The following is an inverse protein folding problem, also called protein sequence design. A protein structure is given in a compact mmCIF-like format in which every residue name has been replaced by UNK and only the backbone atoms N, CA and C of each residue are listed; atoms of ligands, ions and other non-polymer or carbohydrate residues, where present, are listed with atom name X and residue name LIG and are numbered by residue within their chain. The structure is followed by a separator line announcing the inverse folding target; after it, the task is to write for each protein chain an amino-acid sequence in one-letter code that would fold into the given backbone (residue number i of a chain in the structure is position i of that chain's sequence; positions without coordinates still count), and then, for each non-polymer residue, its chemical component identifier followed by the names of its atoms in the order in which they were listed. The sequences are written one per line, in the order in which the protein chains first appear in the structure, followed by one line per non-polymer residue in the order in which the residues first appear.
data_IF_765552353929
#
_entry.id   IF_765552353929
#
_cell.length_a   1.000
_cell.length_b   1.000
_cell.length_c   1.000
_cell.angle_alpha   90.00
_cell.angle_beta   90.00
_cell.angle_gamma   90.00
#
_symmetry.space_group_name_H-M   'P 1'
#
loop_
_entity.id
_entity.type
_entity.pdbx_description
1 polymer ?
#
# COMPACT_ATOMS: atom_id res chain seq x y z
N UNK A 1 15.39 -17.83 2.92
CA UNK A 1 16.85 -17.80 2.61
C UNK A 1 17.04 -19.40 2.00
N UNK A 2 16.81 -19.44 0.74
CA UNK A 2 17.74 -20.59 -0.34
C UNK A 2 19.04 -20.22 -0.96
N UNK A 3 19.95 -21.06 -0.86
CA UNK A 3 20.76 -21.01 -1.17
C UNK A 3 21.04 -21.80 -2.51
N UNK A 4 21.12 -21.28 -3.92
CA UNK A 4 21.35 -21.39 -5.37
C UNK A 4 21.84 -23.20 -5.45
N UNK A 5 21.45 -23.66 -6.65
CA UNK A 5 21.74 -24.95 -7.01
C UNK A 5 22.93 -24.30 -8.16
N UNK A 6 24.34 -25.43 -8.63
CA UNK A 6 24.93 -25.13 -9.46
C UNK A 6 25.54 -26.56 -9.81
N UNK A 7 25.16 -26.70 -11.06
CA UNK A 7 25.63 -28.21 -12.05
C UNK A 7 25.70 -27.92 -13.36
N UNK A 8 26.52 -28.81 -13.69
CA UNK A 8 26.77 -29.31 -15.14
C UNK A 8 28.05 -28.46 -15.84
N UNK A 9 29.27 -29.30 -16.49
CA UNK A 9 29.53 -30.27 -16.33
C UNK A 9 29.21 -30.51 -17.80
N UNK A 10 30.48 -30.80 -19.11
CA UNK A 10 30.39 -31.92 -20.12
C UNK A 10 30.31 -30.87 -21.35
N UNK A 11 31.31 -31.09 -21.81
CA UNK A 11 31.71 -32.15 -23.25
C UNK A 11 30.96 -31.78 -24.30
N UNK A 12 31.68 -32.18 -25.72
CA UNK A 12 32.58 -32.93 -26.62
C UNK A 12 32.20 -32.85 -28.02
N UNK A 13 32.93 -32.97 -28.47
CA UNK A 13 32.77 -33.80 -30.13
C UNK A 13 33.27 -32.57 -31.33
N UNK A 14 34.31 -32.52 -31.82
CA UNK A 14 34.90 -33.80 -32.82
C UNK A 14 34.27 -34.45 -33.55
N UNK A 15 34.18 -33.39 -34.98
CA UNK A 15 34.66 -35.11 -35.87
C UNK A 15 35.39 -33.85 -37.13
N UNK A 16 36.34 -34.91 -37.78
CA UNK A 16 36.88 -34.66 -38.81
C UNK A 16 35.93 -35.26 -40.26
N UNK A 17 36.70 -34.80 -41.32
CA UNK A 17 36.22 -35.55 -42.86
C UNK A 17 37.11 -35.23 -43.53
N UNK A 18 38.43 -36.14 -43.56
CA UNK A 18 39.22 -36.68 -45.11
C UNK A 18 38.46 -37.27 -46.00
N UNK A 19 37.87 -37.25 -47.27
CA UNK A 19 39.31 -37.40 -47.82
C UNK A 19 40.11 -36.98 -49.35
N UNK A 20 40.50 -36.50 -49.69
CA UNK A 20 41.61 -35.92 -51.12
C UNK A 20 40.95 -37.11 -51.35
N UNK A 21 41.62 -37.04 -53.04
CA UNK A 21 42.36 -36.69 -53.94
C UNK A 21 42.21 -35.89 -55.41
N UNK A 22 43.70 -35.51 -55.44
CA UNK A 22 44.56 -35.01 -56.39
C UNK A 22 43.80 -34.05 -57.84
N UNK A 23 45.23 -33.72 -57.81
CA UNK A 23 46.30 -33.03 -58.89
C UNK A 23 46.14 -31.83 -59.79
N UNK A 24 47.16 -30.20 -59.86
CA UNK A 24 47.63 -30.06 -60.52
C UNK A 24 46.69 -29.38 -61.57
N UNK A 25 46.45 -28.11 -61.34
CA UNK A 25 46.38 -27.23 -62.28
C UNK A 25 47.40 -25.94 -63.01
N UNK A 26 48.94 -26.35 -62.64
CA UNK A 26 50.28 -25.68 -63.02
C UNK A 26 50.24 -25.40 -64.50
N UNK A 27 49.84 -24.92 -65.44
CA UNK A 27 50.44 -25.10 -66.68
C UNK A 27 49.86 -23.91 -67.29
N UNK A 28 50.98 -22.51 -67.34
CA UNK A 28 50.84 -21.58 -68.27
C UNK A 28 52.31 -21.80 -69.05
N UNK A 29 52.72 -22.66 -69.72
CA UNK A 29 53.99 -22.70 -70.40
C UNK A 29 53.77 -23.59 -71.88
N UNK A 30 53.65 -22.49 -72.65
CA UNK A 30 54.02 -22.48 -74.11
C UNK A 30 54.87 -24.12 -73.87
N UNK A 31 53.95 -24.85 -74.82
CA UNK A 31 54.89 -26.07 -76.10
C UNK A 31 53.54 -25.81 -77.26
N UNK A 32 54.45 -25.88 -78.26
CA UNK A 32 54.34 -25.98 -79.76
C UNK A 32 54.91 -27.11 -79.88
N UNK A 33 53.75 -27.84 -80.15
CA UNK A 33 55.07 -29.62 -80.12
C UNK A 33 54.15 -30.28 -82.38
N UNK A 34 55.28 -30.35 -82.43
CA UNK A 34 55.83 -31.04 -83.40
C UNK A 34 54.82 -31.77 -84.76
N UNK A 35 54.89 -31.99 -86.05
CA UNK A 35 56.12 -32.40 -86.62
C UNK A 35 55.84 -33.34 -87.88
N UNK A 36 56.53 -33.65 -88.80
CA UNK A 36 56.85 -34.54 -89.60
C UNK A 36 56.02 -35.23 -90.24
N UNK A 37 56.16 -36.05 -91.35
CA UNK A 37 57.65 -36.88 -92.07
C UNK A 37 57.76 -36.44 -93.86
N UNK A 38 59.03 -36.44 -93.93
CA UNK A 38 59.72 -37.55 -94.34
C UNK A 38 61.06 -37.45 -94.79
N UNK A 39 62.09 -37.73 -94.07
CA UNK A 39 63.23 -38.83 -94.95
C UNK A 39 63.35 -39.04 -96.02
N UNK A 40 64.24 -38.86 -96.79
CA UNK A 40 65.52 -39.79 -96.60
C UNK A 40 66.50 -39.01 -97.03
N UNK A 41 67.83 -39.73 -96.09
CA UNK A 41 68.89 -39.84 -97.08
C UNK A 41 69.95 -39.06 -97.76
N UNK A 42 71.05 -39.57 -97.63
CA UNK A 42 72.10 -39.68 -98.64
C UNK A 42 72.77 -38.75 -99.45
N UNK A 43 74.30 -38.21 -99.66
CA UNK A 43 74.97 -38.90 -98.71
C UNK A 43 76.26 -38.47 -99.91
N UNK A 44 77.88 -37.70 -99.88
CA UNK A 44 78.64 -38.17 -100.78
C UNK A 44 78.50 -36.75 -101.75
N UNK A 45 79.52 -36.17 -101.41
CA UNK A 45 81.76 -35.90 -101.66
C UNK A 45 82.51 -35.52 -102.66
N UNK A 46 83.13 -34.30 -102.95
CA UNK A 46 83.67 -33.60 -103.52
C UNK A 46 83.42 -32.84 -104.06
N UNK A 47 83.93 -31.47 -103.69
CA UNK A 47 85.93 -30.87 -103.97
C UNK A 47 85.94 -30.71 -105.64
N UNK A 48 85.68 -29.48 -105.53
CA UNK A 48 87.00 -28.37 -106.83
C UNK A 48 86.46 -28.22 -108.00
N UNK A 49 86.16 -27.41 -108.59
CA UNK A 49 87.03 -26.72 -109.46
C UNK A 49 86.48 -25.50 -109.87
N UNK A 50 87.45 -24.16 -109.66
CA UNK A 50 88.15 -23.01 -110.52
C UNK A 50 86.82 -21.56 -110.71
N UNK A 51 87.63 -20.61 -110.14
CA UNK A 51 87.41 -18.97 -110.17
C UNK A 51 86.97 -18.54 -112.05
N UNK A 52 86.29 -17.72 -111.46
CA UNK A 52 86.55 -16.41 -113.03
C UNK A 52 85.55 -16.62 -114.20
N UNK A 53 84.76 -16.10 -114.40
CA UNK A 53 84.75 -14.28 -114.94
C UNK A 53 83.41 -13.65 -114.20
N UNK A 54 83.37 -12.58 -114.15
CA UNK A 54 82.21 -11.32 -113.81
C UNK A 54 81.17 -10.99 -115.28
N UNK A 55 80.24 -10.95 -114.85
CA UNK A 55 79.53 -9.57 -116.08
C UNK A 55 77.86 -9.63 -115.15
N UNK A 56 77.74 -8.34 -114.83
CA UNK A 56 76.31 -8.45 -114.00
C UNK A 56 75.45 -7.93 -115.13
N UNK A 57 73.83 -9.45 -115.00
CA UNK A 57 72.58 -8.33 -115.45
C UNK A 57 71.49 -8.23 -114.78
N UNK A 58 71.41 -6.99 -114.61
CA UNK A 58 70.53 -6.34 -113.55
C UNK A 58 68.75 -6.78 -114.12
N UNK A 59 68.02 -7.38 -113.16
CA UNK A 59 67.13 -8.03 -113.50
C UNK A 59 66.08 -7.02 -112.96
N UNK A 60 65.24 -5.94 -114.10
CA UNK A 60 63.96 -5.02 -113.36
C UNK A 60 62.92 -5.62 -113.14
N UNK A 61 62.91 -5.02 -111.61
CA UNK A 61 61.46 -5.42 -111.04
C UNK A 61 59.96 -5.00 -111.72
N UNK A 62 59.19 -5.40 -111.95
CA UNK A 62 57.92 -5.02 -112.26
C UNK A 62 56.93 -3.99 -111.64
N UNK A 63 56.46 -2.84 -111.83
CA UNK A 63 55.96 -1.89 -110.97
C UNK A 63 55.07 -1.58 -110.22
N UNK A 64 54.44 -2.90 -110.64
CA UNK A 64 52.87 -3.31 -110.45
C UNK A 64 52.69 -3.55 -108.86
N UNK A 65 53.67 -4.61 -108.16
CA UNK A 65 53.54 -4.95 -107.00
C UNK A 65 54.03 -4.00 -106.08
N UNK A 66 54.53 -3.10 -106.09
CA UNK A 66 55.01 -2.16 -105.44
C UNK A 66 53.40 -1.50 -105.36
N UNK A 67 52.98 -1.22 -105.87
CA UNK A 67 51.58 -0.01 -105.87
C UNK A 67 50.78 -1.00 -104.90
N UNK A 68 50.06 -2.19 -105.20
CA UNK A 68 49.55 -2.82 -104.53
C UNK A 68 50.01 -2.43 -103.06
N UNK A 69 51.32 -2.89 -102.73
CA UNK A 69 51.35 -2.90 -101.18
C UNK A 69 51.21 -1.36 -100.78
N UNK A 70 51.47 -0.94 -101.58
CA UNK A 70 51.10 0.90 -100.89
C UNK A 70 50.11 0.91 -100.89
N UNK A 71 48.91 0.62 -101.85
CA UNK A 71 47.48 0.82 -101.53
C UNK A 71 46.68 -0.03 -100.75
N UNK A 72 47.26 -1.38 -100.43
CA UNK A 72 46.59 -2.54 -99.49
C UNK A 72 47.23 -1.80 -97.53
N UNK A 73 48.66 -1.19 -98.09
CA UNK A 73 48.75 -0.58 -96.49
C UNK A 73 47.86 0.72 -96.39
N UNK A 74 47.92 1.69 -97.42
CA UNK A 74 46.82 3.07 -96.76
C UNK A 74 45.10 2.84 -96.91
N UNK A 75 44.81 1.55 -97.21
CA UNK A 75 43.39 0.95 -97.27
C UNK A 75 43.09 0.57 -95.54
N UNK A 76 44.09 -0.27 -95.39
CA UNK A 76 44.22 -0.86 -93.83
C UNK A 76 44.83 0.55 -92.58
N UNK A 77 45.27 1.47 -92.50
CA UNK A 77 45.41 2.52 -92.56
C UNK A 77 43.84 3.47 -92.39
N UNK A 78 43.44 3.67 -92.98
CA UNK A 78 41.82 4.46 -93.43
C UNK A 78 40.97 3.67 -92.58
N UNK A 79 41.05 2.23 -92.95
CA UNK A 79 39.78 1.55 -92.40
C UNK A 79 39.92 1.63 -91.13
N UNK A 80 41.26 1.24 -90.04
CA UNK A 80 41.45 1.18 -88.60
C UNK A 80 40.84 2.62 -88.20
N UNK A 81 41.43 3.92 -89.00
CA UNK A 81 41.15 5.21 -88.59
C UNK A 81 39.49 5.25 -88.28
N UNK A 82 38.81 4.75 -89.33
CA UNK A 82 37.31 4.81 -89.36
C UNK A 82 36.54 4.37 -88.02
N UNK A 83 37.16 3.11 -88.37
CA UNK A 83 36.99 2.29 -87.23
C UNK A 83 37.10 2.86 -85.70
N UNK A 84 38.48 3.26 -85.48
CA UNK A 84 38.50 3.50 -83.86
C UNK A 84 38.01 4.87 -84.11
N UNK A 85 37.47 5.44 -84.98
CA UNK A 85 36.42 6.80 -84.45
C UNK A 85 34.74 6.57 -84.04
N UNK A 86 34.56 5.06 -84.83
CA UNK A 86 32.88 4.78 -84.33
C UNK A 86 32.77 3.69 -82.99
N UNK A 87 34.35 3.36 -82.77
CA UNK A 87 34.50 2.80 -81.81
C UNK A 87 34.00 3.61 -80.25
N UNK A 88 32.90 3.43 -79.13
CA UNK A 88 33.06 3.72 -78.47
C UNK A 88 33.32 2.66 -77.37
N UNK A 89 33.85 3.17 -76.00
CA UNK A 89 35.02 2.34 -75.60
C UNK A 89 33.31 2.42 -74.18
N UNK A 90 33.07 1.33 -73.69
CA UNK A 90 31.92 1.66 -72.83
C UNK A 90 32.84 1.17 -71.57
N UNK A 91 32.79 2.41 -70.94
CA UNK A 91 33.29 2.70 -69.36
C UNK A 91 32.71 2.28 -67.85
N UNK A 92 32.50 0.79 -67.88
CA UNK A 92 31.60 0.78 -66.77
C UNK A 92 32.53 0.59 -65.32
N UNK A 93 32.59 1.54 -64.12
CA UNK A 93 33.30 1.86 -62.93
C UNK A 93 32.15 0.85 -61.78
N UNK A 94 32.92 0.12 -61.29
CA UNK A 94 31.83 -0.76 -60.15
C UNK A 94 32.00 -0.11 -59.13
N UNK A 95 30.81 0.65 -58.92
CA UNK A 95 30.70 1.18 -57.22
C UNK A 95 30.09 0.35 -56.07
N UNK A 96 30.78 1.08 -55.50
CA UNK A 96 29.90 -0.56 -54.26
C UNK A 96 29.27 0.64 -53.61
N UNK A 97 27.73 0.57 -53.59
CA UNK A 97 26.93 1.84 -52.67
C UNK A 97 26.67 0.27 -51.61
N UNK A 98 26.57 0.91 -50.34
CA UNK A 98 26.01 0.06 -49.14
C UNK A 98 24.06 0.77 -48.78
N UNK A 99 23.25 -0.09 -49.27
CA UNK A 99 21.61 0.58 -48.62
C UNK A 99 21.44 0.46 -47.14
N UNK A 100 21.51 1.85 -46.94
CA UNK A 100 20.86 1.42 -45.57
C UNK A 100 19.41 2.65 -45.68
N UNK A 101 18.44 2.34 -44.80
CA UNK A 101 17.27 2.32 -44.74
C UNK A 101 16.98 3.95 -44.38
N UNK A 102 16.24 4.83 -45.30
CA UNK A 102 16.02 6.24 -44.38
C UNK A 102 15.20 5.91 -43.11
N UNK A 103 15.79 6.14 -41.99
CA UNK A 103 15.47 5.91 -41.12
C UNK A 103 15.59 5.31 -39.73
N UNK A 104 15.67 5.53 -38.43
CA UNK A 104 16.13 5.12 -37.20
C UNK A 104 15.33 3.78 -37.26
N UNK A 105 16.46 2.62 -37.15
CA UNK A 105 15.48 1.32 -37.29
C UNK A 105 15.02 1.55 -35.79
N UNK A 106 13.70 1.12 -35.62
CA UNK A 106 13.48 1.45 -34.12
C UNK A 106 12.94 -0.47 -33.84
N UNK A 107 13.68 -0.39 -32.62
CA UNK A 107 13.84 -1.82 -32.31
C UNK A 107 12.28 -2.11 -31.73
N UNK A 108 11.06 -2.90 -31.65
CA UNK A 108 9.96 -2.98 -31.10
C UNK A 108 9.62 -3.85 -30.01
N UNK A 109 9.86 -3.03 -28.52
CA UNK A 109 9.91 -4.40 -27.77
C UNK A 109 8.40 -4.10 -26.60
N UNK A 110 8.43 -5.31 -26.77
CA UNK A 110 6.98 -5.75 -25.01
C UNK A 110 7.33 -4.94 -23.85
N UNK A 111 6.67 -4.08 -23.24
CA UNK A 111 6.57 -3.76 -22.20
C UNK A 111 6.17 -5.24 -20.55
N UNK A 112 5.61 -5.74 -21.27
CA UNK A 112 5.60 -6.73 -20.34
C UNK A 112 5.77 -8.35 -21.37
N UNK A 113 6.75 -9.27 -20.82
CA UNK A 113 6.54 -10.52 -21.09
C UNK A 113 5.62 -11.33 -20.97
N UNK A 114 5.31 -12.56 -21.79
CA UNK A 114 4.57 -13.08 -21.74
C UNK A 114 4.68 -14.53 -22.81
N UNK A 115 3.66 -15.29 -22.94
CA UNK A 115 3.53 -16.56 -23.87
C UNK A 115 3.12 -15.38 -25.46
N UNK A 116 3.92 -15.70 -26.39
CA UNK A 116 3.13 -15.40 -27.87
C UNK A 116 2.57 -16.27 -28.40
N UNK A 117 1.22 -16.16 -28.43
CA UNK A 117 0.19 -16.81 -29.21
C UNK A 117 -0.30 -16.78 -30.48
N UNK A 118 -0.23 -15.23 -30.76
CA UNK A 118 -0.24 -15.04 -32.79
C UNK A 118 0.80 -14.10 -32.94
N UNK A 119 1.56 -14.09 -34.02
CA UNK A 119 2.21 -13.07 -35.05
C UNK A 119 0.90 -12.74 -35.99
N UNK A 120 0.49 -11.62 -35.83
CA UNK A 120 -0.13 -10.78 -37.08
C UNK A 120 0.46 -10.18 -37.94
N UNK A 121 2.08 -9.98 -38.53
CA UNK A 121 2.56 -9.94 -39.53
C UNK A 121 3.26 -10.87 -39.90
N UNK A 122 3.58 -10.42 -41.32
CA UNK A 122 4.51 -11.45 -42.16
C UNK A 122 6.05 -10.54 -41.64
N UNK A 123 7.20 -11.19 -42.50
CA UNK A 123 8.59 -10.50 -42.70
C UNK A 123 8.40 -9.67 -43.72
N UNK A 124 9.19 -7.80 -43.43
CA UNK A 124 9.14 -7.45 -44.55
C UNK A 124 7.44 -6.62 -45.37
N UNK A 125 6.71 -7.24 -44.38
CA UNK A 125 5.16 -6.55 -43.92
C UNK A 125 4.75 -4.78 -44.00
N UNK A 126 4.64 -3.88 -44.39
CA UNK A 126 4.74 -2.58 -44.07
C UNK A 126 3.71 -1.91 -43.04
N UNK A 127 3.65 -1.54 -41.68
CA UNK A 127 3.14 -2.26 -40.71
C UNK A 127 2.80 -0.42 -40.37
N UNK A 128 1.41 -0.14 -40.18
CA UNK A 128 1.34 1.50 -39.47
C UNK A 128 1.30 1.77 -37.54
N UNK A 129 1.57 2.54 -37.35
CA UNK A 129 1.20 3.09 -35.85
C UNK A 129 -0.10 2.96 -35.72
N UNK A 130 0.20 1.94 -34.42
CA UNK A 130 -1.39 1.42 -33.42
C UNK A 130 -1.52 -0.39 -33.98
N UNK A 131 -0.74 -0.59 -35.24
CA UNK A 131 -1.36 -1.70 -35.59
C UNK A 131 -1.09 -3.11 -34.72
N UNK A 132 -1.73 -3.87 -34.54
CA UNK A 132 -1.33 -5.15 -33.86
C UNK A 132 -0.59 -5.77 -34.52
N UNK A 133 0.93 -6.07 -33.85
CA UNK A 133 1.90 -6.96 -34.51
C UNK A 133 1.73 -8.70 -33.88
N UNK A 134 1.40 -8.34 -32.65
CA UNK A 134 1.29 -9.74 -32.03
C UNK A 134 0.63 -9.73 -30.95
N UNK A 135 0.13 -10.96 -29.91
CA UNK A 135 -0.99 -11.00 -29.26
C UNK A 135 -0.42 -12.01 -28.36
N UNK A 136 -0.25 -11.73 -27.29
CA UNK A 136 0.00 -12.77 -25.90
C UNK A 136 -0.62 -13.62 -25.09
N UNK A 137 -0.68 -14.62 -24.58
CA UNK A 137 -1.64 -15.25 -23.91
C UNK A 137 -2.07 -14.71 -22.37
N UNK A 138 -3.40 -14.10 -22.42
CA UNK A 138 -4.09 -13.95 -21.13
C UNK A 138 -4.25 -14.80 -20.18
N UNK A 139 -4.00 -15.70 -20.27
CA UNK A 139 -4.77 -16.66 -19.45
C UNK A 139 -4.01 -16.03 -17.43
N UNK A 140 -2.85 -15.78 -17.58
CA UNK A 140 -1.85 -16.12 -16.77
C UNK A 140 -2.46 -14.40 -15.74
N UNK A 141 -2.29 -13.07 -16.86
CA UNK A 141 -2.66 -12.07 -16.64
C UNK A 141 -4.36 -12.20 -16.27
N UNK A 142 -4.94 -12.76 -16.54
CA UNK A 142 -6.59 -12.84 -16.56
C UNK A 142 -6.65 -13.56 -15.16
N UNK A 143 -6.25 -14.77 -15.21
CA UNK A 143 -6.35 -15.02 -13.32
C UNK A 143 -5.55 -14.56 -12.81
N UNK A 144 -4.45 -13.41 -12.72
CA UNK A 144 -3.76 -12.32 -11.50
C UNK A 144 -4.89 -11.57 -11.44
N UNK A 145 -5.57 -10.61 -12.65
CA UNK A 145 -6.68 -9.77 -12.43
C UNK A 145 -7.80 -10.20 -11.63
N UNK A 146 -8.37 -11.51 -11.64
CA UNK A 146 -9.30 -11.97 -11.21
C UNK A 146 -8.90 -12.28 -9.44
N UNK A 147 -7.73 -12.66 -9.49
CA UNK A 147 -7.60 -13.11 -7.92
C UNK A 147 -7.57 -11.58 -7.50
N UNK A 148 -7.20 -10.86 -7.81
CA UNK A 148 -6.69 -9.44 -7.21
C UNK A 148 -7.66 -8.52 -6.88
N UNK A 149 -9.10 -9.06 -8.11
CA UNK A 149 -10.26 -8.20 -7.71
C UNK A 149 -11.14 -9.16 -7.02
N UNK A 150 -11.13 -10.33 -6.36
CA UNK A 150 -11.26 -11.01 -5.34
C UNK A 150 -10.58 -10.82 -4.32
N UNK A 151 -9.24 -10.47 -4.14
CA UNK A 151 -8.69 -10.08 -2.93
C UNK A 151 -9.32 -8.74 -2.79
N UNK A 152 -9.45 -7.48 -3.47
CA UNK A 152 -9.94 -6.41 -3.26
C UNK A 152 -11.44 -6.41 -2.58
N UNK A 153 -12.21 -7.09 -3.27
CA UNK A 153 -13.82 -7.46 -2.56
C UNK A 153 -13.70 -8.18 -1.30
N UNK A 154 -12.71 -8.92 -0.81
CA UNK A 154 -12.34 -9.20 0.29
C UNK A 154 -12.49 -8.22 1.33
N UNK A 155 -11.05 -7.42 1.11
CA UNK A 155 -10.75 -6.06 2.01
C UNK A 155 -12.03 -5.07 2.03
N UNK A 156 -12.74 -4.82 1.17
CA UNK A 156 -13.40 -3.86 1.01
C UNK A 156 -14.71 -4.00 2.01
N UNK A 157 -15.04 -5.42 1.80
CA UNK A 157 -16.02 -6.07 2.97
C UNK A 157 -15.97 -6.11 4.32
N UNK A 158 -14.19 -6.76 4.26
CA UNK A 158 -13.89 -6.65 5.59
C UNK A 158 -13.63 -5.37 6.56
N UNK A 159 -13.27 -4.38 5.77
CA UNK A 159 -13.11 -2.94 6.27
C UNK A 159 -14.70 -2.45 6.34
N UNK A 160 -15.76 -2.90 5.73
CA UNK A 160 -17.10 -2.29 6.06
C UNK A 160 -17.45 -2.77 7.17
N UNK A 161 -17.17 -4.29 7.38
CA UNK A 161 -16.84 -5.07 8.71
C UNK A 161 -16.95 -4.02 9.88
N UNK A 162 -15.59 -3.93 9.73
CA UNK A 162 -14.76 -3.28 11.02
C UNK A 162 -15.54 -1.80 11.40
N UNK A 163 -16.15 -0.73 10.06
CA UNK A 163 -16.73 0.27 10.21
C UNK A 163 -18.00 0.42 10.38
N UNK A 164 -18.67 -0.43 10.46
CA UNK A 164 -19.93 -1.23 11.35
C UNK A 164 -19.75 -1.53 12.98
N UNK A 165 -18.87 -2.53 13.07
CA UNK A 165 -18.59 -2.45 14.30
C UNK A 165 -18.53 -1.43 15.22
N UNK A 166 -17.77 -0.82 14.78
CA UNK A 166 -17.20 0.30 15.40
C UNK A 166 -18.66 1.19 15.32
N UNK A 167 -19.07 1.82 14.43
CA UNK A 167 -20.31 2.85 14.55
C UNK A 167 -21.62 2.71 14.96
N UNK A 168 -21.63 1.30 14.91
CA UNK A 168 -23.10 0.85 15.52
C UNK A 168 -22.71 -0.25 17.03
N UNK A 169 -22.99 0.17 18.31
CA UNK A 169 -22.57 -0.55 18.96
C UNK A 169 -23.67 -1.99 19.28
N UNK A 170 -25.05 -1.90 18.47
CA UNK A 170 -25.59 -3.35 18.43
C UNK A 170 -25.62 -3.87 17.14
N UNK A 171 -24.25 -3.79 16.45
CA UNK A 171 -23.94 -4.56 15.25
C UNK A 171 -23.26 -6.07 15.72
N UNK A 172 -23.43 -6.93 15.22
CA UNK A 172 -22.95 -8.48 15.83
C UNK A 172 -21.19 -8.58 15.67
N UNK A 173 -20.77 -8.82 16.64
CA UNK A 173 -18.90 -8.88 16.68
C UNK A 173 -18.75 -10.20 15.63
N UNK A 174 -19.85 -10.53 14.68
CA UNK A 174 -19.58 -12.21 13.96
C UNK A 174 -19.38 -11.35 12.45
N UNK A 175 -18.53 -11.73 11.99
CA UNK A 175 -18.21 -11.20 10.03
C UNK A 175 -19.25 -12.15 9.26
N UNK A 176 -19.96 -11.34 8.67
CA UNK A 176 -20.68 -11.98 7.02
C UNK A 176 -20.39 -13.17 6.81
N UNK A 177 -21.48 -13.85 6.48
CA UNK A 177 -21.15 -15.48 5.53
C UNK A 177 -20.07 -15.48 4.66
N UNK A 178 -19.78 -16.12 4.32
CA UNK A 178 -18.44 -15.93 3.08
C UNK A 178 -17.30 -15.04 2.76
N UNK A 179 -17.23 -14.58 4.33
CA UNK A 179 -15.73 -13.33 4.73
C UNK A 179 -14.66 -14.63 5.78
N UNK A 180 -14.35 -15.30 5.30
CA UNK A 180 -13.18 -15.69 5.95
C UNK A 180 -11.71 -14.84 6.67
N UNK A 181 -12.33 -14.15 7.32
CA UNK A 181 -11.51 -13.26 8.06
C UNK A 181 -10.53 -13.72 9.44
N UNK A 182 -9.90 -14.37 9.42
CA UNK A 182 -8.51 -14.41 10.12
C UNK A 182 -8.68 -13.78 11.20
N UNK A 183 -9.81 -13.16 12.38
CA UNK A 183 -10.16 -12.41 13.09
C UNK A 183 -8.85 -12.62 13.81
N UNK A 184 -7.79 -11.76 14.11
CA UNK A 184 -7.46 -11.71 15.89
C UNK A 184 -8.18 -12.27 16.64
N UNK A 185 -7.73 -13.39 17.65
CA UNK A 185 -8.77 -13.68 18.87
C UNK A 185 -9.32 -12.69 19.21
N UNK A 186 -8.67 -11.42 19.68
CA UNK A 186 -9.10 -10.93 20.52
C UNK A 186 -10.08 -9.61 19.90
N UNK A 187 -9.76 -9.74 18.63
CA UNK A 187 -11.20 -8.42 17.75
C UNK A 187 -12.24 -8.46 18.29
N UNK A 188 -13.07 -9.70 18.27
CA UNK A 188 -14.72 -10.03 19.43
C UNK A 188 -14.79 -9.75 20.47
N UNK A 189 -13.73 -10.03 21.43
CA UNK A 189 -13.14 -9.51 22.86
C UNK A 189 -13.15 -7.84 23.09
N UNK A 190 -12.22 -7.56 22.38
CA UNK A 190 -12.21 -5.82 21.83
C UNK A 190 -13.43 -5.04 21.57
N UNK A 191 -14.48 -5.44 20.79
CA UNK A 191 -15.39 -5.07 20.78
C UNK A 191 -16.32 -4.89 21.65
N UNK A 192 -16.64 -6.30 22.01
CA UNK A 192 -17.16 -6.49 23.50
C UNK A 192 -17.29 -5.85 24.21
N UNK A 193 -16.09 -5.62 24.79
CA UNK A 193 -15.29 -4.20 25.97
C UNK A 193 -15.38 -3.19 25.83
N UNK A 194 -15.14 -2.85 24.34
CA UNK A 194 -16.14 -1.10 24.24
C UNK A 194 -17.03 -1.36 24.17
N UNK A 195 -17.89 -2.44 23.69
CA UNK A 195 -19.57 -2.14 23.86
C UNK A 195 -20.05 -1.99 25.51
N UNK A 196 -19.29 -2.99 26.09
CA UNK A 196 -19.47 -2.65 27.66
C UNK A 196 -19.72 -1.62 28.15
N UNK A 197 -17.92 -0.91 27.69
CA UNK A 197 -17.88 0.18 28.44
C UNK A 197 -19.06 1.43 27.85
N UNK A 198 -19.32 1.20 26.59
CA UNK A 198 -20.23 2.29 26.10
C UNK A 198 -21.70 1.90 27.02
N UNK A 199 -21.99 0.97 27.64
CA UNK A 199 -22.93 0.91 27.84
C UNK A 199 -23.50 1.27 29.36
N UNK A 200 -21.93 0.94 30.03
CA UNK A 200 -21.73 1.54 31.21
C UNK A 200 -21.60 3.36 31.10
N UNK A 201 -21.65 4.37 30.24
CA UNK A 201 -21.27 5.53 30.25
C UNK A 201 -22.92 5.88 29.65
N UNK A 202 -23.56 4.93 29.13
CA UNK A 202 -25.06 5.60 28.81
C UNK A 202 -25.86 5.10 30.15
N UNK A 203 -25.46 4.35 31.16
CA UNK A 203 -26.71 4.48 32.17
C UNK A 203 -25.81 5.37 33.10
N UNK A 204 -24.78 5.85 33.11
CA UNK A 204 -24.21 6.37 34.23
C UNK A 204 -24.99 8.30 33.20
N UNK A 205 -24.95 8.58 31.95
CA UNK A 205 -25.25 9.56 31.42
C UNK A 205 -27.25 9.35 32.09
N UNK A 206 -27.37 8.65 31.92
CA UNK A 206 -29.32 8.45 32.13
C UNK A 206 -29.88 8.59 33.29
N UNK A 207 -28.27 8.25 34.73
CA UNK A 207 -28.47 8.62 36.01
C UNK A 207 -28.26 9.89 35.96
N UNK A 208 -27.43 10.47 35.27
CA UNK A 208 -27.60 12.05 35.62
C UNK A 208 -27.93 12.73 34.95
N UNK A 209 -28.78 12.53 34.16
CA UNK A 209 -30.07 13.15 33.60
C UNK A 209 -31.06 13.02 33.96
N UNK A 210 -31.39 12.07 35.04
CA UNK A 210 -32.62 12.20 35.59
C UNK A 210 -33.33 11.78 35.08
N UNK A 211 -33.39 10.65 33.50
CA UNK A 211 -34.51 10.53 32.54
C UNK A 211 -34.21 9.22 31.31
N UNK A 212 -34.98 8.18 31.79
CA UNK A 212 -34.72 7.33 30.81
C UNK A 212 -35.21 7.45 29.21
N UNK A 213 -35.76 8.43 28.89
CA UNK A 213 -36.27 8.85 27.90
C UNK A 213 -35.49 8.90 26.33
N UNK A 214 -34.25 9.18 26.67
CA UNK A 214 -33.69 8.67 25.62
C UNK A 214 -32.59 8.29 25.71
N UNK A 215 -32.12 7.43 26.03
CA UNK A 215 -31.41 6.57 26.19
C UNK A 215 -31.82 4.92 26.04
N UNK A 216 -31.14 4.53 24.91
CA UNK A 216 -31.40 2.96 24.82
C UNK A 216 -30.92 2.38 25.23
N UNK A 217 -31.62 1.80 26.94
CA UNK A 217 -31.19 1.03 27.83
C UNK A 217 -31.67 -0.13 27.77
N UNK A 218 -30.65 -1.68 28.08
CA UNK A 218 -31.09 -3.08 28.20
C UNK A 218 -32.05 -2.80 29.30
N UNK A 219 -33.76 -3.94 29.37
CA UNK A 219 -34.50 -3.97 29.87
C UNK A 219 -33.84 -4.16 31.55
N UNK A 220 -32.55 -4.52 31.90
CA UNK A 220 -32.02 -4.67 32.82
C UNK A 220 -31.65 -3.77 33.65
N UNK A 221 -31.30 -2.75 32.59
CA UNK A 221 -30.14 -1.34 32.36
C UNK A 221 -31.32 -0.68 33.42
N UNK A 222 -32.47 -0.28 32.41
CA UNK A 222 -34.19 0.19 33.34
C UNK A 222 -34.72 -0.31 34.38
N UNK A 223 -34.23 -1.70 34.38
CA UNK A 223 -34.46 -2.08 36.22
C UNK A 223 -33.76 -1.79 36.49
N UNK A 224 -32.70 -1.73 37.03
CA UNK A 224 -31.46 -0.74 37.76
C UNK A 224 -31.50 0.83 37.89
N UNK A 225 -31.74 1.06 36.85
CA UNK A 225 -32.14 3.00 37.22
C UNK A 225 -33.55 3.41 37.83
N UNK A 226 -34.61 2.72 37.74
CA UNK A 226 -35.90 2.58 38.29
C UNK A 226 -35.54 2.47 39.97
N UNK A 227 -35.25 1.11 40.44
CA UNK A 227 -34.67 0.26 41.65
C UNK A 227 -33.92 1.71 42.13
N UNK A 228 -32.58 1.88 41.53
CA UNK A 228 -31.89 3.06 41.90
C UNK A 228 -32.73 4.45 42.18
N UNK A 229 -33.76 4.94 41.47
CA UNK A 229 -34.61 6.21 41.71
C UNK A 229 -35.44 5.94 42.78
N UNK A 230 -35.84 5.05 42.60
CA UNK A 230 -37.17 4.79 44.13
C UNK A 230 -36.11 4.78 45.26
N UNK A 231 -34.72 3.82 45.20
CA UNK A 231 -33.97 3.78 46.64
C UNK A 231 -33.62 5.66 47.39
N UNK A 232 -33.18 5.98 46.04
CA UNK A 232 -33.41 7.40 46.37
C UNK A 232 -34.22 8.12 46.95
N UNK A 233 -35.77 7.91 45.89
CA UNK A 233 -36.75 8.75 46.60
C UNK A 233 -37.55 8.39 48.00
N UNK A 234 -36.83 6.84 48.10
CA UNK A 234 -37.51 6.36 49.48
C UNK A 234 -36.32 7.01 50.82
N UNK A 235 -35.00 7.28 50.36
CA UNK A 235 -34.10 7.84 51.36
C UNK A 235 -34.75 9.54 51.42
N UNK A 236 -34.90 10.07 50.84
CA UNK A 236 -35.54 11.80 50.60
C UNK A 236 -36.68 11.17 51.51
N UNK A 237 -37.37 10.57 51.75
CA UNK A 237 -38.66 10.55 52.27
C UNK A 237 -38.42 9.93 53.80
N UNK A 238 -37.28 9.14 54.25
CA UNK A 238 -37.04 8.88 55.22
C UNK A 238 -36.26 10.31 56.30
N UNK A 239 -35.19 11.15 55.09
CA UNK A 239 -35.25 12.20 55.91
C UNK A 239 -35.98 13.64 55.79
N UNK A 240 -37.10 13.05 55.21
CA UNK A 240 -38.13 14.14 55.39
C UNK A 240 -38.84 13.96 57.03
N UNK A 241 -39.27 13.19 56.86
CA UNK A 241 -39.60 11.98 58.70
C UNK A 241 -39.34 12.39 59.32
N UNK A 242 -38.04 12.49 59.18
CA UNK A 242 -36.64 12.77 60.41
C UNK A 242 -36.70 14.10 60.99
N UNK A 243 -36.06 14.58 59.94
CA UNK A 243 -36.51 16.48 59.93
C UNK A 243 -38.15 16.72 61.11
N UNK A 244 -39.16 16.14 60.09
CA UNK A 244 -40.22 16.52 60.74
C UNK A 244 -40.33 16.06 62.32
N UNK A 245 -39.76 14.93 62.80
CA UNK A 245 -39.80 14.34 63.90
C UNK A 245 -38.97 14.79 65.03
N UNK A 246 -38.11 15.38 64.22
CA UNK A 246 -36.84 16.37 65.25
C UNK A 246 -37.65 17.84 65.79
N UNK A 247 -38.13 18.13 64.12
CA UNK A 247 -38.95 19.63 64.68
C UNK A 247 -39.97 19.59 65.89
N UNK A 248 -40.74 18.30 65.63
CA UNK A 248 -41.15 18.51 67.21
C UNK A 248 -41.23 18.05 68.32
N UNK A 249 -39.58 17.32 68.73
CA UNK A 249 -39.40 17.30 69.24
C UNK A 249 -38.49 18.69 69.77
N UNK A 250 -38.04 19.76 69.19
CA UNK A 250 -37.32 20.41 69.44
C UNK A 250 -38.84 21.53 69.66
N UNK A 251 -39.63 21.55 68.93
CA UNK A 251 -41.24 21.78 69.77
C UNK A 251 -41.68 21.71 71.29
N UNK A 252 -41.69 20.61 71.59
CA UNK A 252 -42.23 19.96 72.64
C UNK A 252 -40.63 20.19 73.79
N UNK A 253 -39.55 20.43 73.56
CA UNK A 253 -38.48 20.93 73.99
C UNK A 253 -38.83 22.78 74.31
N UNK A 254 -38.95 23.25 73.60
CA UNK A 254 -39.33 24.41 73.69
C UNK A 254 -40.67 24.84 74.67
N UNK A 255 -41.90 24.22 74.83
CA UNK A 255 -42.76 24.50 75.46
C UNK A 255 -42.13 24.12 77.22
N UNK A 256 -41.64 22.85 77.17
CA UNK A 256 -41.14 22.75 78.57
C UNK A 256 -40.43 23.74 78.97
N UNK A 257 -39.42 24.21 78.49
CA UNK A 257 -38.06 25.22 78.52
C UNK A 257 -38.66 26.54 78.73
N UNK A 258 -40.18 27.19 77.93
CA UNK A 258 -40.95 28.03 78.49
C UNK A 258 -41.89 27.96 79.64
N UNK A 259 -42.02 26.83 79.77
CA UNK A 259 -42.76 26.20 81.20
C UNK A 259 -41.96 26.95 82.60
N UNK A 260 -40.46 25.97 82.00
CA UNK A 260 -39.83 25.97 82.98
C UNK A 260 -39.38 27.36 83.57
N UNK A 261 -39.14 28.28 82.46
CA UNK A 261 -38.81 29.67 82.68
C UNK A 261 -39.86 30.36 83.49
N UNK A 262 -41.08 30.23 83.04
CA UNK A 262 -42.11 30.79 83.77
C UNK A 262 -42.49 30.11 85.27
N UNK A 263 -42.26 28.90 85.60
CA UNK A 263 -41.98 28.92 87.01
C UNK A 263 -40.94 28.95 87.69
N UNK A 264 -39.95 29.19 87.14
CA UNK A 264 -38.41 29.86 87.56
C UNK A 264 -38.66 31.03 88.45
N UNK A 265 -39.36 31.81 87.28
CA UNK A 265 -39.35 33.29 87.96
C UNK A 265 -40.98 33.69 89.12
N UNK A 266 -41.36 32.41 88.78
CA UNK A 266 -42.42 32.48 90.23
C UNK A 266 -41.31 32.09 91.87
N UNK A 267 -40.79 31.29 91.28
CA UNK A 267 -39.77 30.69 92.63
C UNK A 267 -38.73 32.04 92.95
N UNK A 268 -38.39 32.82 92.05
CA UNK A 268 -37.22 33.65 92.05
C UNK A 268 -37.84 35.13 92.93
N UNK A 269 -39.34 35.03 92.79
CA UNK A 269 -40.03 35.44 93.20
C UNK A 269 -40.16 35.55 95.04
N UNK A 270 -40.48 34.19 95.05
CA UNK A 270 -40.87 33.87 96.32
C UNK A 270 -39.46 33.84 97.15
N UNK A 271 -38.35 33.39 96.58
CA UNK A 271 -36.93 33.58 97.53
C UNK A 271 -36.73 34.72 97.62
N UNK A 272 -37.52 36.00 96.99
CA UNK A 272 -36.79 37.43 97.05
C UNK A 272 -37.77 37.86 98.22
N UNK A 273 -39.18 37.61 98.33
CA UNK A 273 -40.27 38.07 99.33
C UNK A 273 -39.35 37.47 100.58
N UNK A 274 -39.06 36.10 100.82
CA UNK A 274 -38.46 35.48 101.78
C UNK A 274 -36.99 35.99 102.20
N UNK A 275 -36.71 36.86 101.52
CA UNK A 275 -35.23 36.93 101.75
C UNK A 275 -35.04 38.33 103.31
N UNK A 276 -35.78 39.27 103.05
CA UNK A 276 -36.50 40.04 104.14
C UNK A 276 -36.57 39.33 105.09
N UNK A 277 -37.95 38.08 105.18
CA UNK A 277 -38.44 37.52 106.05
C UNK A 277 -37.21 36.69 107.45
N UNK A 278 -36.37 36.52 106.13
CA UNK A 278 -35.05 35.33 106.73
C UNK A 278 -34.11 36.65 107.46
N UNK A 279 -33.41 37.70 107.09
CA UNK A 279 -33.09 38.23 107.40
C UNK A 279 -33.46 39.01 108.94
N UNK A 280 -34.60 39.11 109.04
CA UNK A 280 -35.50 39.74 110.34
C UNK A 280 -35.39 38.45 111.27
N UNK A 281 -35.29 37.33 111.21
CA UNK A 281 -35.29 36.22 111.80
C UNK A 281 -36.90 35.32 111.75
N UNK A 282 -37.47 35.82 110.93
CA UNK A 282 -38.84 35.95 111.20
C UNK A 282 -39.28 34.72 109.90
N UNK A 283 -38.48 33.88 109.90
CA UNK A 283 -38.21 32.94 108.92
C UNK A 283 -37.35 31.69 108.90
N UNK A 284 -37.36 30.36 109.23
CA UNK A 284 -36.49 29.42 109.17
C UNK A 284 -35.68 29.08 107.90
N UNK A 285 -34.69 28.88 108.63
CA UNK A 285 -33.13 29.04 107.73
C UNK A 285 -32.59 27.78 106.99
N UNK A 286 -33.51 26.70 106.95
CA UNK A 286 -33.66 25.72 106.61
C UNK A 286 -34.49 25.42 105.41
N UNK A 287 -35.90 26.26 105.51
CA UNK A 287 -36.92 26.75 104.47
C UNK A 287 -36.46 27.35 103.61
N UNK A 288 -35.27 28.35 103.88
CA UNK A 288 -35.18 29.03 102.88
C UNK A 288 -33.61 29.02 101.74
N UNK A 289 -32.79 28.02 102.69
CA UNK A 289 -32.18 26.93 102.28
C UNK A 289 -32.39 26.43 101.07
N UNK A 290 -33.61 25.69 101.38
CA UNK A 290 -34.39 24.49 100.20
C UNK A 290 -35.06 25.17 98.95
N UNK A 291 -35.54 26.84 99.80
CA UNK A 291 -36.07 27.23 98.49
C UNK A 291 -35.11 27.45 97.45
N UNK A 292 -33.44 28.41 98.21
CA UNK A 292 -32.91 28.62 97.48
C UNK A 292 -32.31 27.73 96.59
N UNK A 293 -31.91 26.22 96.72
CA UNK A 293 -31.62 24.85 96.53
C UNK A 293 -32.75 24.62 95.32
N UNK A 294 -33.79 25.16 95.45
CA UNK A 294 -34.23 24.54 94.67
C UNK A 294 -34.57 25.38 93.14
N UNK A 295 -34.89 26.81 93.33
CA UNK A 295 -34.58 27.66 92.10
C UNK A 295 -33.07 27.30 91.35
N UNK A 296 -32.20 27.49 92.13
CA UNK A 296 -30.58 26.14 91.52
C UNK A 296 -30.99 25.28 90.95
N UNK A 297 -32.06 24.21 91.51
CA UNK A 297 -32.11 22.82 90.33
C UNK A 297 -33.03 23.32 89.53
N UNK A 298 -33.67 24.35 89.45
CA UNK A 298 -34.76 24.93 88.33
C UNK A 298 -33.84 25.62 87.39
N UNK A 299 -32.86 26.05 87.89
CA UNK A 299 -31.67 26.93 86.81
C UNK A 299 -31.01 26.30 86.31
N UNK A 300 -30.74 24.82 86.74
CA UNK A 300 -30.00 23.53 86.10
C UNK A 300 -30.64 23.06 84.92
N UNK A 301 -31.85 22.67 85.39
CA UNK A 301 -32.76 22.49 84.45
C UNK A 301 -33.24 23.19 83.06
N UNK A 302 -33.38 24.02 83.63
CA UNK A 302 -33.63 25.03 82.44
C UNK A 302 -32.13 24.69 81.27
N UNK A 303 -31.02 25.38 82.26
CA UNK A 303 -29.62 25.36 81.11
C UNK A 303 -29.70 23.73 80.56
N UNK A 304 -29.91 22.79 81.27
CA UNK A 304 -30.10 21.70 80.31
C UNK A 304 -30.90 21.20 79.16
N UNK A 305 -32.00 21.94 78.92
CA UNK A 305 -33.13 22.26 77.92
C UNK A 305 -32.38 23.19 76.87
N UNK A 306 -31.47 24.36 77.40
CA UNK A 306 -31.15 25.32 76.43
C UNK A 306 -30.43 24.63 76.13
N UNK A 307 -29.45 23.20 75.82
CA UNK A 307 -28.44 22.87 75.37
C UNK A 307 -29.02 21.90 74.74
N UNK A 308 -30.17 21.23 74.90
CA UNK A 308 -30.44 20.23 74.01
C UNK A 308 -31.73 20.61 73.07
N UNK A 309 -31.79 21.84 73.41
CA UNK A 309 -32.75 22.48 71.90
C UNK A 309 -31.52 23.20 70.95
N UNK A 310 -30.27 23.34 71.41
CA UNK A 310 -28.89 23.80 70.65
C UNK A 310 -28.91 22.53 69.68
N UNK A 311 -28.59 21.26 70.12
CA UNK A 311 -28.28 19.83 69.98
C UNK A 311 -29.27 19.53 69.01
N UNK A 312 -30.82 19.74 69.04
CA UNK A 312 -31.76 19.45 68.27
C UNK A 312 -31.74 20.28 66.63
N UNK A 313 -31.32 21.50 67.04
CA UNK A 313 -31.13 22.29 66.20
C UNK A 313 -30.09 22.40 65.21
N UNK A 314 -28.99 21.79 65.48
CA UNK A 314 -27.67 21.49 64.99
C UNK A 314 -27.95 19.99 64.37
N UNK A 315 -28.94 19.28 64.57
CA UNK A 315 -29.43 17.97 63.96
C UNK A 315 -30.03 18.23 63.14
N UNK A 316 -31.13 18.85 62.94
CA UNK A 316 -31.66 19.14 61.90
C UNK A 316 -31.21 20.50 61.04
N UNK A 317 -30.16 20.80 61.09
CA UNK A 317 -29.08 21.38 60.18
C UNK A 317 -28.18 20.07 59.24
N UNK A 318 -28.26 19.88 60.23
CA UNK A 318 -27.33 18.42 59.78
C UNK A 318 -28.05 17.61 58.58
N UNK A 319 -28.56 17.62 59.08
CA UNK A 319 -29.87 16.29 58.04
C UNK A 319 -30.17 16.97 56.90
N UNK A 320 -29.93 18.46 57.07
CA UNK A 320 -30.77 19.52 55.50
C UNK A 320 -29.20 19.69 54.85
N UNK A 321 -27.82 20.10 55.29
CA UNK A 321 -26.70 20.03 54.64
C UNK A 321 -26.30 18.73 53.48
#
# INVERSE_FOLDING_TARGET
MSPYNGNGNGNGNGNGSKPNPKINLGSVGTISKMAVPQDTRDRRRASNSHLEFDQPVILEQSPHWSHAILWALLSLTTFGMVWAYFAKIDYAVPARGKLEPQGAVKEVQAPVGGVVTKIHIKEGEPVKEGQLLLSFEPKATQAQLTSLNKRRATLIRENQFYQAAISNPNYPPVPPPGLDIQLSSQLPSLIASRNTVLAEIRLYRAQLSGGSKSANLSPEQRIRLQYGTSALDARIAELESRIGSLQEQLKQNQIQLANGRDILTVEEGILTDLRPLYEQGGFSKIQFLRQQNEVKNRQTEINSRIEEEKRLQKEIAGVRA
#
